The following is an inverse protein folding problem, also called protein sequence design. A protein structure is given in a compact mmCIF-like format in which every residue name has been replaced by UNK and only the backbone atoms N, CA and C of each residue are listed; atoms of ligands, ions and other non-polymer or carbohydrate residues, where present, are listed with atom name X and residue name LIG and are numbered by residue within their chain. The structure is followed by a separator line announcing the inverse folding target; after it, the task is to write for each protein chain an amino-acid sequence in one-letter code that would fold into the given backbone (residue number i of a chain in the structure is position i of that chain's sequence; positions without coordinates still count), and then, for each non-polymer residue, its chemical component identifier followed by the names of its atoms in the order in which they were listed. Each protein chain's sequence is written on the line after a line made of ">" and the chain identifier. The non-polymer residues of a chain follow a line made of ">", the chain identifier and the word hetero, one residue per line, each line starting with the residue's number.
data_IF_859462779525
#
_entry.id   IF_859462779525
#
_cell.length_a   1.000
_cell.length_b   1.000
_cell.length_c   1.000
_cell.angle_alpha   90.00
_cell.angle_beta   90.00
_cell.angle_gamma   90.00
#
_symmetry.space_group_name_H-M   'P 1'
#
loop_
_entity.id
_entity.type
_entity.pdbx_description
1 polymer ?
#
# COMPACT_ATOMS: atom_id res chain seq x y z
N UNK A 1 -0.91 -12.67 5.87
CA UNK A 1 -1.30 -13.91 4.77
C UNK A 1 -0.02 -14.61 4.45
N UNK A 2 1.21 -14.45 3.81
CA UNK A 2 2.02 -15.79 3.52
C UNK A 2 2.29 -16.55 4.71
N UNK A 3 2.12 -16.33 6.50
CA UNK A 3 2.08 -16.58 7.48
C UNK A 3 0.90 -18.01 7.78
N UNK A 4 -0.12 -17.55 7.35
CA UNK A 4 -1.50 -18.83 7.28
C UNK A 4 -1.03 -19.27 5.99
N UNK A 5 -0.96 -18.91 4.78
CA UNK A 5 -0.68 -19.88 3.74
C UNK A 5 0.43 -20.57 4.55
N UNK A 6 1.51 -20.36 4.84
CA UNK A 6 2.53 -21.15 5.40
C UNK A 6 2.07 -22.48 6.33
N UNK A 7 1.16 -21.84 7.12
CA UNK A 7 0.77 -22.81 8.46
C UNK A 7 -0.50 -23.90 8.09
N UNK A 8 -1.01 -23.36 7.16
CA UNK A 8 -2.21 -24.65 6.86
C UNK A 8 -1.95 -25.19 5.44
N UNK A 9 -1.13 -24.51 4.63
CA UNK A 9 -0.84 -25.28 3.15
C UNK A 9 0.65 -25.90 3.25
N UNK A 10 1.59 -25.82 3.90
CA UNK A 10 2.76 -26.42 3.81
C UNK A 10 2.68 -28.08 4.56
N UNK A 11 3.03 -28.48 3.63
CA UNK A 11 2.88 -30.30 4.13
C UNK A 11 4.00 -30.42 5.33
N UNK A 12 5.04 -29.54 5.79
CA UNK A 12 5.62 -29.67 6.76
C UNK A 12 5.46 -29.30 7.73
N UNK A 13 4.20 -28.10 7.91
CA UNK A 13 3.86 -27.72 9.39
C UNK A 13 2.66 -29.17 9.69
N UNK A 14 2.29 -28.86 11.50
CA UNK A 14 1.50 -29.30 11.81
C UNK A 14 -0.17 -29.33 11.73
N UNK A 15 -0.10 -28.23 11.27
CA UNK A 15 -1.45 -27.95 10.80
C UNK A 15 -1.85 -28.48 9.61
N UNK A 16 -1.22 -28.04 8.73
CA UNK A 16 -1.19 -28.99 6.86
C UNK A 16 -2.41 -29.70 7.48
N UNK A 17 -3.56 -29.26 6.36
CA UNK A 17 -4.73 -30.58 6.35
C UNK A 17 -5.47 -30.19 6.82
N UNK A 18 -5.40 -29.92 8.33
CA UNK A 18 -6.91 -29.37 9.05
C UNK A 18 -7.62 -28.61 9.22
N UNK A 19 -7.64 -27.36 8.53
CA UNK A 19 -8.49 -26.19 7.38
C UNK A 19 -9.45 -26.93 7.22
N UNK A 20 -10.61 -26.29 8.28
CA UNK A 20 -12.31 -27.41 8.07
C UNK A 20 -12.90 -25.97 7.08
N UNK A 21 -12.51 -25.00 7.42
CA UNK A 21 -13.47 -23.63 6.24
C UNK A 21 -12.39 -22.27 6.26
N UNK A 22 -12.10 -21.65 4.80
CA UNK A 22 -11.67 -20.23 5.06
C UNK A 22 -12.62 -19.55 5.11
N UNK A 23 -12.91 -18.05 5.28
CA UNK A 23 -13.17 -17.20 5.09
C UNK A 23 -11.89 -15.96 4.81
N UNK A 24 -12.21 -15.39 3.23
CA UNK A 24 -11.38 -14.38 3.25
C UNK A 24 -12.06 -12.76 3.61
N UNK A 25 -11.57 -12.66 4.03
CA UNK A 25 -12.01 -10.85 3.96
C UNK A 25 -11.57 -10.12 2.77
N UNK A 26 -12.04 -9.26 2.38
CA UNK A 26 -11.75 -8.40 1.06
C UNK A 26 -11.99 -7.02 1.48
N UNK A 27 -11.26 -6.26 0.91
CA UNK A 27 -11.35 -4.64 1.22
C UNK A 27 -12.43 -4.35 0.79
N UNK A 28 -13.15 -3.14 1.36
CA UNK A 28 -15.04 -3.07 0.91
C UNK A 28 -14.53 -2.41 -0.68
N UNK A 29 -15.59 -2.78 -1.19
CA UNK A 29 -15.80 -1.56 -2.62
C UNK A 29 -15.69 -0.18 -2.58
N UNK A 30 -15.33 0.72 -3.63
CA UNK A 30 -15.93 2.05 -3.72
C UNK A 30 -17.08 2.35 -3.58
N UNK A 31 -18.08 1.46 -3.78
CA UNK A 31 -19.89 1.62 -3.71
C UNK A 31 -19.93 1.63 -2.25
N UNK A 32 -19.46 0.98 -1.30
CA UNK A 32 -19.47 0.82 0.36
C UNK A 32 -18.78 1.50 0.46
N UNK A 33 -17.56 1.81 0.51
CA UNK A 33 -16.71 3.26 1.08
C UNK A 33 -17.65 4.29 0.76
N UNK A 34 -18.29 4.72 -0.32
CA UNK A 34 -19.22 5.73 -0.73
C UNK A 34 -20.11 5.77 0.16
N UNK A 35 -20.80 4.74 0.34
CA UNK A 35 -22.39 4.33 1.25
C UNK A 35 -21.57 4.97 3.07
N UNK A 36 -20.53 4.42 3.01
CA UNK A 36 -20.05 4.83 4.84
C UNK A 36 -19.64 6.53 4.73
N UNK A 37 -19.14 7.16 3.80
CA UNK A 37 -18.90 8.34 3.59
C UNK A 37 -20.11 9.08 3.59
N UNK A 38 -20.77 8.55 2.94
CA UNK A 38 -22.52 9.44 2.52
C UNK A 38 -22.86 9.47 4.00
N UNK A 39 -22.57 8.96 4.90
CA UNK A 39 -23.54 8.47 6.24
C UNK A 39 -22.82 9.77 7.45
N UNK A 40 -21.71 9.68 7.15
CA UNK A 40 -21.26 10.85 7.81
C UNK A 40 -20.68 11.78 7.69
N UNK A 41 -20.96 12.16 6.09
CA UNK A 41 -20.38 13.86 5.69
C UNK A 41 -21.75 13.93 4.17
N UNK A 42 -23.05 13.52 3.87
CA UNK A 42 -23.44 13.79 3.25
C UNK A 42 -23.51 14.51 1.56
N UNK A 43 -22.26 15.74 2.49
CA UNK A 43 -22.04 16.55 1.19
C UNK A 43 -20.57 16.27 0.74
N UNK A 44 -20.02 15.10 0.94
CA UNK A 44 -18.71 15.14 0.11
C UNK A 44 -18.33 14.62 -0.96
N UNK A 45 -17.75 15.47 -1.31
CA UNK A 45 -16.96 15.39 -3.00
C UNK A 45 -16.35 14.25 -3.55
N UNK A 46 -16.13 13.78 -4.78
CA UNK A 46 -15.62 12.86 -5.68
C UNK A 46 -14.27 13.03 -5.11
N UNK A 47 -13.27 14.39 -5.01
CA UNK A 47 -12.07 13.99 -4.59
C UNK A 47 -11.94 13.44 -3.21
N UNK A 48 -13.15 13.71 -2.22
CA UNK A 48 -12.95 13.26 -1.08
C UNK A 48 -12.95 11.74 -1.06
N UNK A 49 -13.82 11.41 -1.72
CA UNK A 49 -14.06 10.09 -2.09
C UNK A 49 -13.05 9.23 -2.58
N UNK A 50 -12.19 9.31 -3.68
CA UNK A 50 -11.07 8.95 -3.85
C UNK A 50 -9.93 9.14 -3.48
N UNK A 51 -9.76 10.79 -2.56
CA UNK A 51 -8.63 10.54 -1.29
C UNK A 51 -8.88 9.36 -0.20
N UNK A 52 -10.43 8.89 0.28
CA UNK A 52 -10.74 8.24 1.25
C UNK A 52 -9.92 6.54 0.51
N UNK A 53 -10.47 6.26 -0.85
CA UNK A 53 -9.89 5.09 -1.16
C UNK A 53 -8.44 5.30 -1.40
N UNK A 54 -7.63 5.90 -2.13
CA UNK A 54 -6.37 5.81 -1.84
C UNK A 54 -5.70 6.01 -0.97
N UNK A 55 -5.99 6.43 0.06
CA UNK A 55 -5.57 5.89 1.98
C UNK A 55 -5.81 5.20 2.30
N UNK A 56 -6.89 4.37 2.05
CA UNK A 56 -7.06 3.67 3.12
C UNK A 56 -7.03 2.23 1.69
N UNK A 57 -7.43 1.64 0.94
CA UNK A 57 -7.57 1.05 -0.08
C UNK A 57 -8.54 0.33 0.20
N UNK A 58 -9.66 0.68 0.84
CA UNK A 58 -10.78 -0.48 1.17
C UNK A 58 -10.78 -0.70 2.99
N UNK A 59 -9.80 -0.80 3.24
CA UNK A 59 -8.98 -1.53 4.50
C UNK A 59 -10.34 -0.69 5.37
N UNK A 60 -11.15 -1.80 6.33
CA UNK A 60 -11.87 -1.20 7.22
C UNK A 60 -11.78 -0.74 8.52
N UNK A 61 -10.41 -1.07 8.93
CA UNK A 61 -9.48 -0.52 9.88
C UNK A 61 -8.98 0.78 9.58
N UNK A 62 -8.88 0.91 8.18
CA UNK A 62 -7.97 2.70 8.16
C UNK A 62 -9.47 3.18 7.93
N UNK A 63 -10.69 3.23 7.35
CA UNK A 63 -11.98 4.11 6.86
C UNK A 63 -12.32 4.06 8.42
N UNK A 64 -12.77 3.27 9.71
CA UNK A 64 -12.95 3.28 10.60
C UNK A 64 -12.39 4.53 11.48
N UNK A 65 -10.71 4.34 11.28
CA UNK A 65 -10.09 5.40 12.05
C UNK A 65 -10.20 6.97 11.46
N UNK A 66 -10.61 7.02 9.97
CA UNK A 66 -10.68 8.40 9.58
C UNK A 66 -12.47 8.94 10.13
N UNK A 67 -13.27 7.76 10.42
CA UNK A 67 -14.65 8.19 10.42
C UNK A 67 -14.62 8.63 11.79
N UNK A 68 -13.97 7.99 13.35
CA UNK A 68 -13.83 8.13 14.06
C UNK A 68 -13.24 9.56 14.56
N UNK A 69 -12.34 9.84 13.63
CA UNK A 69 -11.70 11.46 14.19
C UNK A 69 -12.27 12.27 12.79
N UNK A 70 -13.29 12.32 12.79
CA UNK A 70 -14.15 13.05 11.60
C UNK A 70 -13.40 13.86 10.41
N UNK A 71 -12.67 13.40 9.92
CA UNK A 71 -11.77 13.28 8.93
C UNK A 71 -12.27 12.87 7.83
N UNK A 72 -13.41 13.62 7.34
CA UNK A 72 -14.48 13.38 5.95
C UNK A 72 -13.71 13.88 4.96
N UNK A 73 -13.11 14.97 4.63
CA UNK A 73 -12.74 15.60 3.68
C UNK A 73 -10.80 15.26 3.12
N UNK A 74 -10.55 15.41 1.77
CA UNK A 74 -9.47 15.18 1.72
C UNK A 74 -8.50 16.36 2.35
N UNK A 75 -8.34 17.04 2.84
CA UNK A 75 -7.15 17.75 3.74
C UNK A 75 -7.37 17.20 5.08
N UNK A 76 -8.56 17.12 5.96
CA UNK A 76 -8.79 16.25 7.22
C UNK A 76 -8.15 14.63 6.88
N UNK A 77 -8.16 14.38 6.16
CA UNK A 77 -7.52 12.94 6.09
C UNK A 77 -6.17 12.82 5.81
N UNK A 78 -5.78 13.70 4.92
CA UNK A 78 -3.96 13.94 4.79
C UNK A 78 -3.84 14.37 6.37
N UNK A 79 -4.64 15.36 6.90
CA UNK A 79 -3.55 15.92 7.86
C UNK A 79 -3.79 14.79 8.90
N UNK A 80 -4.85 13.96 9.28
CA UNK A 80 -4.86 12.97 10.09
C UNK A 80 -4.09 12.13 9.81
N UNK A 81 -3.47 11.47 8.79
CA UNK A 81 -3.09 10.62 8.72
C UNK A 81 -1.66 10.88 8.58
N UNK A 82 -0.94 11.93 8.61
CA UNK A 82 0.34 12.47 8.74
C UNK A 82 0.45 12.76 10.13
N UNK A 83 -0.94 13.16 10.96
CA UNK A 83 -0.34 13.91 12.29
C UNK A 83 0.43 13.00 13.50
N UNK A 84 1.10 13.98 14.15
CA UNK A 84 1.80 12.97 15.07
C UNK A 84 0.87 12.06 15.76
N UNK A 85 1.71 10.60 16.00
CA UNK A 85 0.97 10.05 16.90
C UNK A 85 -0.09 9.00 15.78
N UNK A 86 -0.38 9.29 14.77
CA UNK A 86 -0.85 8.56 13.80
C UNK A 86 -0.58 7.35 13.69
N UNK A 87 -1.50 5.99 13.50
CA UNK A 87 -1.48 5.21 13.08
C UNK A 87 -0.68 4.67 12.14
N UNK A 88 -1.12 5.24 11.15
CA UNK A 88 -0.94 5.92 9.41
C UNK A 88 0.50 5.93 9.35
N UNK A 89 1.33 6.34 10.55
CA UNK A 89 2.90 6.37 9.82
C UNK A 89 3.79 5.46 10.49
N UNK A 90 2.95 4.14 11.25
CA UNK A 90 3.59 3.33 12.07
C UNK A 90 3.37 1.94 11.23
N UNK A 91 2.12 1.90 10.81
CA UNK A 91 1.25 0.50 9.73
C UNK A 91 2.14 0.09 9.08
N UNK A 92 2.41 0.70 8.12
CA UNK A 92 3.31 0.03 6.61
C UNK A 92 4.36 -0.97 7.58
N UNK A 93 5.25 -0.51 8.46
CA UNK A 93 6.54 -1.03 8.61
C UNK A 93 6.37 -2.24 9.39
N UNK A 94 5.33 -1.93 10.63
CA UNK A 94 5.02 -3.03 11.82
C UNK A 94 4.11 -4.21 11.09
N UNK A 95 3.10 -3.71 9.98
CA UNK A 95 2.78 -5.17 8.87
C UNK A 95 3.77 -6.08 7.90
N UNK A 96 4.77 -5.27 7.92
CA UNK A 96 5.42 -5.78 6.65
C UNK A 96 6.83 -5.88 7.16
N UNK A 97 7.01 -6.03 8.39
CA UNK A 97 8.45 -6.15 9.17
C UNK A 97 8.57 -7.67 9.80
N UNK A 98 7.25 -8.46 10.07
CA UNK A 98 6.26 -9.59 10.84
C UNK A 98 6.72 -10.33 9.58
N UNK A 99 6.37 -10.31 8.47
CA UNK A 99 6.18 -10.83 6.96
C UNK A 99 6.90 -11.00 6.43
N UNK A 100 8.61 -10.14 6.46
CA UNK A 100 9.51 -10.14 5.48
C UNK A 100 10.84 -10.91 6.75
N UNK A 101 10.74 -10.29 7.93
CA UNK A 101 11.54 -10.89 8.25
C UNK A 101 13.21 -10.26 8.43
N UNK A 102 14.01 -11.20 8.49
CA UNK A 102 15.42 -10.35 8.16
C UNK A 102 15.63 -9.79 6.87
N UNK A 103 15.08 -9.93 6.10
CA UNK A 103 15.67 -9.50 4.23
C UNK A 103 14.42 -8.03 4.34
N UNK A 104 13.42 -7.50 5.32
CA UNK A 104 12.66 -6.31 5.17
C UNK A 104 13.33 -5.17 4.39
N UNK A 105 14.86 -4.83 4.60
CA UNK A 105 15.02 -3.88 3.98
C UNK A 105 15.52 -3.78 2.43
N UNK A 106 15.81 -5.39 1.95
CA UNK A 106 15.50 -5.52 0.43
C UNK A 106 14.14 -5.04 -0.05
N UNK A 107 13.38 -5.63 0.82
CA UNK A 107 12.01 -5.51 0.40
C UNK A 107 11.38 -4.00 0.30
N UNK A 108 11.68 -3.62 1.00
CA UNK A 108 11.17 -1.91 1.28
C UNK A 108 12.20 -1.33 0.37
N UNK A 109 12.75 -1.38 0.42
CA UNK A 109 13.93 -0.41 -1.14
C UNK A 109 13.42 -1.04 -2.41
N UNK A 110 12.62 -1.85 -2.51
CA UNK A 110 11.78 -2.13 -3.92
C UNK A 110 10.67 -1.78 -4.39
N UNK A 111 9.46 -1.59 -2.87
CA UNK A 111 8.51 -1.35 -2.83
C UNK A 111 8.75 0.39 -2.86
N UNK A 112 9.46 0.74 -2.15
CA UNK A 112 9.39 2.04 -2.10
C UNK A 112 10.12 2.46 -3.82
N UNK A 113 10.78 2.07 -4.49
CA UNK A 113 11.09 2.23 -6.10
C UNK A 113 10.02 2.01 -6.73
N UNK A 114 9.17 1.34 -6.46
CA UNK A 114 7.94 0.81 -7.27
C UNK A 114 7.01 2.17 -6.97
N UNK A 115 6.91 2.51 -5.70
CA UNK A 115 5.86 3.60 -5.20
C UNK A 115 6.22 4.96 -6.02
N UNK A 116 7.50 5.06 -6.23
CA UNK A 116 7.87 6.21 -6.88
C UNK A 116 8.00 6.16 -8.63
N UNK A 117 7.43 5.12 -8.73
CA UNK A 117 6.97 5.10 -10.44
C UNK A 117 8.67 4.15 -11.06
N UNK A 118 9.12 4.01 -10.70
CA UNK A 118 10.32 2.57 -10.94
C UNK A 118 9.67 1.25 -11.14
N UNK A 119 9.23 1.16 -12.48
CA UNK A 119 8.21 0.00 -12.29
C UNK A 119 8.45 -1.52 -13.30
N UNK A 120 10.26 -1.04 -13.48
CA UNK A 120 10.46 -2.46 -14.53
C UNK A 120 11.55 -2.52 -13.43
N UNK A 121 11.84 -4.08 -13.86
CA UNK A 121 13.09 -4.44 -12.75
C UNK A 121 14.35 -4.13 -13.52
N UNK A 122 14.61 -3.89 -14.13
CA UNK A 122 15.62 -3.24 -14.98
C UNK A 122 16.28 -1.76 -14.14
N UNK A 123 15.24 -1.03 -14.41
CA UNK A 123 15.20 0.22 -13.20
C UNK A 123 15.90 0.08 -12.38
N UNK A 124 15.43 -0.87 -11.30
CA UNK A 124 15.04 -1.38 -9.79
C UNK A 124 16.88 -1.72 -10.09
N UNK A 125 17.11 -2.87 -10.84
CA UNK A 125 18.04 -3.42 -10.40
C UNK A 125 19.56 -2.65 -10.53
N UNK A 126 19.17 -1.44 -11.59
CA UNK A 126 20.20 -0.57 -11.54
C UNK A 126 20.46 0.56 -10.68
N UNK A 127 19.63 1.04 -10.11
CA UNK A 127 19.26 1.53 -8.64
C UNK A 127 19.67 0.67 -7.30
N UNK A 128 19.44 -0.27 -6.74
CA UNK A 128 19.41 -1.14 -5.84
C UNK A 128 20.90 -1.72 -6.03
N UNK A 129 21.51 -2.21 -7.24
CA UNK A 129 22.98 -2.05 -7.89
C UNK A 129 23.00 -3.84 -7.39
N UNK A 130 21.70 -4.20 -8.00
CA UNK A 130 21.75 -6.05 -7.06
C UNK A 130 20.55 -6.47 -7.83
N UNK A 131 20.81 -7.76 -8.53
CA UNK A 131 19.62 -8.55 -9.55
C UNK A 131 18.46 -9.04 -8.30
N UNK A 132 17.41 -8.14 -8.48
CA UNK A 132 15.80 -8.21 -7.41
C UNK A 132 15.04 -9.29 -8.44
N UNK A 133 15.30 -9.79 -9.00
CA UNK A 133 14.11 -10.55 -9.98
C UNK A 133 13.55 -11.77 -8.67
N UNK A 134 14.50 -12.47 -7.94
CA UNK A 134 13.71 -13.12 -6.92
C UNK A 134 12.88 -12.46 -5.82
N UNK A 135 13.13 -11.04 -5.56
CA UNK A 135 12.27 -10.40 -4.40
C UNK A 135 11.66 -9.93 -5.64
N UNK A 136 11.22 -9.63 -6.43
CA UNK A 136 9.88 -9.65 -7.17
C UNK A 136 8.92 -10.71 -7.41
N UNK A 137 9.31 -11.73 -7.45
CA UNK A 137 8.42 -12.88 -7.81
C UNK A 137 8.28 -13.37 -6.28
N UNK A 138 8.70 -13.11 -5.26
CA UNK A 138 8.52 -13.38 -3.74
C UNK A 138 7.05 -12.41 -3.35
N UNK A 139 7.29 -10.88 -3.91
CA UNK A 139 6.53 -9.95 -3.30
C UNK A 139 5.64 -10.39 -4.20
N UNK A 140 5.33 -10.80 -5.48
CA UNK A 140 4.02 -11.35 -6.27
C UNK A 140 3.48 -12.58 -5.75
N UNK A 141 4.51 -13.53 -5.62
CA UNK A 141 3.56 -15.34 -5.77
C UNK A 141 3.09 -15.46 -4.15
N UNK A 142 4.25 -14.84 -3.21
CA UNK A 142 4.37 -15.23 -1.53
C UNK A 142 3.65 -14.28 -1.34
N UNK A 143 4.07 -12.80 -1.10
CA UNK A 143 3.16 -11.78 -0.60
C UNK A 143 2.08 -11.49 -0.97
N UNK A 144 1.85 -11.28 -1.96
CA UNK A 144 0.98 -11.03 -3.00
C UNK A 144 0.71 -9.56 -2.86
N UNK A 145 1.74 -8.45 -2.60
CA UNK A 145 1.90 -7.06 -2.84
C UNK A 145 2.20 -6.49 -3.79
N UNK A 146 2.44 -6.96 -4.87
CA UNK A 146 3.00 -6.64 -6.22
C UNK A 146 2.07 -7.52 -6.90
N UNK A 147 1.73 -6.90 -8.41
CA UNK A 147 1.44 -7.34 -9.52
C UNK A 147 2.27 -7.30 -10.75
N UNK A 148 2.24 -8.01 -11.60
CA UNK A 148 2.94 -7.83 -13.04
C UNK A 148 1.80 -7.03 -14.02
N UNK A 149 2.07 -5.62 -14.37
CA UNK A 149 1.25 -5.68 -15.41
C UNK A 149 1.91 -5.69 -16.99
N UNK A 150 1.34 -6.06 -18.12
CA UNK A 150 1.59 -6.06 -19.13
C UNK A 150 0.87 -4.65 -20.46
N UNK A 151 1.31 -4.16 -20.93
CA UNK A 151 0.39 -3.83 -22.27
C UNK A 151 -0.26 -5.16 -22.84
N UNK A 152 -1.54 -4.18 -23.07
CA UNK A 152 -2.65 -5.22 -23.64
C UNK A 152 -2.21 -5.65 -24.62
N UNK A 153 -1.46 -5.56 -26.10
CA UNK A 153 -0.98 -6.59 -26.95
C UNK A 153 0.76 -6.40 -26.93
N UNK A 154 1.06 -6.83 -25.36
CA UNK A 154 2.83 -7.26 -25.49
C UNK A 154 2.78 -8.76 -25.61
N UNK A 155 3.52 -9.20 -26.62
CA UNK A 155 4.31 -10.81 -26.89
C UNK A 155 4.79 -11.06 -25.28
N UNK A 156 4.25 -12.20 -25.12
CA UNK A 156 4.54 -13.20 -23.44
C UNK A 156 5.79 -13.19 -23.68
N UNK A 157 6.49 -12.72 -23.91
CA UNK A 157 8.29 -12.14 -23.77
C UNK A 157 8.31 -10.52 -23.84
N UNK A 158 7.64 -10.45 -23.67
CA UNK A 158 8.10 -8.71 -23.83
C UNK A 158 8.91 -7.99 -22.75
N UNK A 159 9.65 -7.49 -22.60
CA UNK A 159 10.35 -6.84 -21.79
C UNK A 159 9.40 -5.49 -21.05
N UNK A 160 8.31 -5.47 -21.81
CA UNK A 160 7.44 -4.17 -21.20
C UNK A 160 6.36 -4.46 -19.78
N UNK A 161 7.43 -5.76 -19.25
CA UNK A 161 6.35 -5.90 -18.12
C UNK A 161 6.68 -4.94 -16.86
N UNK A 162 5.95 -4.82 -16.16
CA UNK A 162 5.69 -3.18 -14.80
C UNK A 162 5.16 -3.84 -13.87
N UNK A 163 5.95 -3.32 -12.61
CA UNK A 163 5.43 -4.13 -11.45
C UNK A 163 4.42 -2.88 -10.50
N UNK A 164 3.40 -3.24 -10.40
CA UNK A 164 2.85 -2.19 -9.38
C UNK A 164 2.54 -2.74 -8.31
N UNK A 165 2.49 -1.30 -7.19
CA UNK A 165 1.93 -2.45 -5.73
C UNK A 165 0.36 -2.23 -6.19
N UNK A 166 -0.28 -3.74 -4.86
CA UNK A 166 -1.76 -3.69 -5.10
C UNK A 166 -2.56 -2.94 -4.10
N UNK A 167 -1.95 -2.69 -2.92
CA UNK A 167 -2.86 -1.85 -2.28
C UNK A 167 -2.41 -0.57 -2.09
N UNK A 168 -3.26 0.09 -2.06
CA UNK A 168 -3.17 1.82 -2.18
C UNK A 168 -2.59 2.32 -0.82
N UNK A 169 -3.09 1.47 0.61
CA UNK A 169 -2.57 1.93 1.82
C UNK A 169 -0.84 1.98 1.24
N UNK A 170 -0.52 0.74 1.17
CA UNK A 170 0.61 0.40 1.24
C UNK A 170 1.25 1.66 0.01
N UNK A 171 0.83 2.07 -0.85
CA UNK A 171 1.30 2.63 -2.23
C UNK A 171 1.43 4.17 -1.71
N UNK A 172 0.32 4.29 -0.86
CA UNK A 172 0.71 5.51 -0.11
C UNK A 172 1.52 6.29 0.77
N UNK A 173 1.93 5.22 1.37
CA UNK A 173 2.41 4.71 2.65
C UNK A 173 4.09 5.26 1.92
N UNK A 174 4.41 3.88 1.35
CA UNK A 174 6.11 4.09 1.01
C UNK A 174 6.50 5.28 -0.14
N UNK A 175 5.29 6.17 -0.96
CA UNK A 175 5.68 6.97 -1.89
C UNK A 175 5.86 8.17 -0.98
N UNK A 176 4.91 8.40 0.06
CA UNK A 176 4.78 9.96 1.33
C UNK A 176 5.43 9.67 2.64
N UNK A 177 5.52 8.51 2.99
CA UNK A 177 5.39 8.28 4.50
C UNK A 177 7.13 8.10 4.39
N UNK A 178 7.86 6.54 4.05
CA UNK A 178 8.59 6.01 4.37
C UNK A 178 9.59 6.82 3.24
N UNK A 179 9.34 6.83 2.16
CA UNK A 179 10.28 7.97 1.53
C UNK A 179 11.01 9.18 2.13
N UNK A 180 10.08 9.80 2.76
CA UNK A 180 10.35 11.20 4.39
C UNK A 180 10.56 11.00 4.95
N UNK A 181 10.93 9.24 5.69
CA UNK A 181 11.14 9.34 6.85
C UNK A 181 11.87 10.57 8.22
N UNK A 182 12.79 10.64 7.49
CA UNK A 182 13.77 11.62 7.99
C UNK A 182 13.03 13.18 8.34
N UNK A 183 11.98 13.60 7.64
CA UNK A 183 11.30 14.85 8.45
C UNK A 183 10.21 13.98 9.07
N UNK A 184 9.65 13.39 9.30
CA UNK A 184 8.97 12.42 10.63
C UNK A 184 9.93 12.44 11.84
N UNK A 185 11.03 12.35 11.68
CA UNK A 185 12.38 11.75 12.79
C UNK A 185 12.05 13.12 13.45
N UNK A 186 12.39 14.28 12.53
CA UNK A 186 12.74 15.49 13.24
C UNK A 186 11.52 16.36 13.59
N UNK A 187 10.23 15.32 13.62
CA UNK A 187 8.97 15.86 14.13
C UNK A 187 8.35 16.64 13.40
N UNK A 188 8.93 17.02 11.96
CA UNK A 188 7.89 18.05 11.16
C UNK A 188 7.15 17.67 9.99
N UNK A 189 6.18 17.45 10.55
CA UNK A 189 4.95 16.42 10.36
C UNK A 189 4.30 17.46 9.20
N UNK A 190 4.23 18.95 9.59
CA UNK A 190 3.67 20.21 8.56
C UNK A 190 4.35 19.91 7.46
N UNK A 191 5.48 20.01 7.40
CA UNK A 191 6.39 19.95 5.91
C UNK A 191 5.78 19.11 4.85
N UNK A 192 5.77 17.66 5.68
CA UNK A 192 5.22 16.47 5.09
C UNK A 192 3.73 16.54 4.46
N UNK A 193 2.98 17.08 5.26
CA UNK A 193 1.48 17.45 4.95
C UNK A 193 1.61 18.43 3.64
N UNK A 194 2.42 19.56 3.66
CA UNK A 194 2.48 20.09 2.81
C UNK A 194 3.29 19.08 1.35
N UNK A 195 4.22 19.01 1.40
CA UNK A 195 4.60 18.17 0.29
C UNK A 195 3.47 17.23 -0.14
N UNK A 196 2.86 16.66 0.36
CA UNK A 196 1.52 15.23 0.06
C UNK A 196 0.72 16.41 -0.79
N UNK A 197 0.28 17.32 0.22
CA UNK A 197 -0.81 18.19 -0.90
C UNK A 197 -0.22 18.49 -1.79
N UNK A 198 0.58 18.81 -1.86
CA UNK A 198 1.56 20.16 -3.10
C UNK A 198 1.41 18.77 -4.44
N UNK A 199 1.98 17.15 -4.23
CA UNK A 199 1.86 16.24 -4.96
C UNK A 199 1.05 15.54 -4.83
N UNK A 200 -0.08 15.28 -4.54
CA UNK A 200 -1.65 14.49 -4.29
C UNK A 200 -2.06 14.56 -5.32
N UNK A 201 -2.56 15.78 -6.10
CA UNK A 201 -2.89 15.79 -7.88
C UNK A 201 -2.40 14.64 -8.98
N UNK A 202 -0.85 15.06 -8.74
CA UNK A 202 0.29 13.89 -9.69
C UNK A 202 -0.23 12.46 -9.17
N UNK A 203 -0.49 12.11 -8.36
CA UNK A 203 -0.26 10.78 -7.50
C UNK A 203 -1.26 10.35 -7.67
N UNK A 204 -2.16 11.12 -7.56
CA UNK A 204 -3.79 10.25 -7.85
C UNK A 204 -4.02 10.04 -9.52
N UNK A 205 -3.99 11.02 -10.01
CA UNK A 205 -4.06 10.73 -11.43
C UNK A 205 -3.31 9.97 -12.16
N UNK A 206 -2.18 9.01 -11.47
CA UNK A 206 -1.51 8.04 -12.07
C UNK A 206 -1.50 6.73 -11.81
N UNK A 207 -3.13 6.65 -10.68
CA UNK A 207 -3.51 5.79 -10.25
C UNK A 207 -5.00 5.17 -10.72
N UNK A 208 -5.49 6.13 -11.55
CA UNK A 208 -6.90 6.41 -12.47
C UNK A 208 -6.38 5.81 -14.01
#
# INVERSE_FOLDING_TARGET
>A
YSMMKRIFEDRKEPLYGRLTARISLHPFTTTVIKEILADHAPQFTSEDLLCLYLLTGGVAKYITLLMEAKAFNKTAMINYALSEGSPFLTEGKDMLISEFGKDYANYFSILSLIAEGKTTQREIDSIINKNTGSYLANLEDEYSLIKKVKPMFAKPNSRATRYCLQDNFLRFWFRFIFSNNAVLEMRKNHLLTEYVEKNYEQYSGLLL
#
